data_IF_009212555893
#
_entry.id   IF_009212555893
#
_cell.length_a   1.000
_cell.length_b   1.000
_cell.length_c   1.000
_cell.angle_alpha   90.00
_cell.angle_beta   90.00
_cell.angle_gamma   90.00
#
_symmetry.space_group_name_H-M   'P 1'
#
loop_
_entity.id
_entity.type
_entity.pdbx_description
1 polymer ?
#
# COMPACT_ATOMS: atom_id res chain seq x y z
N UNK A 1 -15.55 8.00 -6.92
CA UNK A 1 -14.76 7.23 -6.28
C UNK A 1 -14.06 7.30 -5.04
N UNK A 2 -14.03 6.56 -3.71
CA UNK A 2 -13.33 6.27 -2.91
C UNK A 2 -12.18 5.48 -3.08
N UNK A 3 -11.15 5.34 -2.60
CA UNK A 3 -10.44 4.32 -2.35
C UNK A 3 -9.98 4.29 -0.38
N UNK A 4 -10.26 3.02 0.00
CA UNK A 4 -9.70 2.41 1.56
C UNK A 4 -8.40 2.59 1.36
N UNK A 5 -7.97 2.01 2.81
CA UNK A 5 -6.75 1.98 2.45
C UNK A 5 -6.13 0.82 1.81
N UNK A 6 -5.04 1.16 0.92
CA UNK A 6 -3.78 0.83 0.40
C UNK A 6 -2.49 0.64 0.31
N UNK A 7 -1.42 0.16 0.14
CA UNK A 7 0.43 0.48 -0.09
C UNK A 7 0.03 0.38 -1.80
N UNK A 8 0.78 1.52 -2.34
CA UNK A 8 1.17 1.76 -4.09
C UNK A 8 1.82 0.01 -4.06
N UNK A 9 1.46 -0.61 -5.12
CA UNK A 9 2.56 -1.31 -5.47
C UNK A 9 2.06 -2.75 -4.79
N UNK A 10 0.97 -3.24 -4.15
CA UNK A 10 0.78 -4.54 -3.12
C UNK A 10 1.43 -5.78 -3.99
N UNK A 11 0.68 -5.84 -4.88
CA UNK A 11 1.04 -7.20 -5.87
C UNK A 11 2.31 -7.40 -6.49
N UNK A 12 3.15 -6.52 -6.14
CA UNK A 12 4.89 -6.32 -6.68
C UNK A 12 5.38 -7.47 -5.82
N UNK A 13 6.66 -8.10 -6.41
CA UNK A 13 7.59 -8.29 -5.37
C UNK A 13 8.12 -7.45 -4.72
N UNK A 14 8.30 -7.78 -3.12
CA UNK A 14 9.20 -6.67 -2.40
C UNK A 14 9.76 -5.76 -2.85
N UNK A 15 11.40 -5.99 -3.64
CA UNK A 15 12.41 -5.48 -4.24
C UNK A 15 12.04 -4.72 -5.42
N UNK A 16 10.50 -4.90 -5.95
CA UNK A 16 9.75 -3.86 -6.95
C UNK A 16 8.53 -2.74 -6.70
N UNK A 17 8.42 -3.04 -5.11
CA UNK A 17 7.68 -1.98 -4.57
C UNK A 17 8.07 -0.86 -4.20
N UNK A 18 7.18 0.59 -4.20
CA UNK A 18 8.01 1.63 -3.82
C UNK A 18 8.08 1.49 -2.43
N UNK A 19 9.37 2.49 -2.07
CA UNK A 19 9.61 2.08 -0.75
C UNK A 19 9.46 3.30 0.13
N UNK A 20 9.32 4.35 -1.00
CA UNK A 20 8.65 5.82 -0.47
C UNK A 20 7.26 6.07 -1.57
N UNK A 21 6.37 6.93 -1.18
CA UNK A 21 5.76 7.80 -1.78
C UNK A 21 5.98 9.38 -1.33
N UNK A 22 6.00 9.95 -2.58
CA UNK A 22 5.88 11.42 -2.56
C UNK A 22 4.78 11.78 -3.15
N UNK A 23 4.34 12.80 -2.72
CA UNK A 23 2.69 13.97 -3.30
C UNK A 23 2.94 15.07 -3.11
N UNK A 24 3.02 16.08 -4.10
CA UNK A 24 3.52 17.40 -4.22
C UNK A 24 1.85 17.78 -4.87
N UNK A 25 1.01 18.89 -3.64
CA UNK A 25 -0.22 19.58 -4.18
C UNK A 25 -0.09 20.50 -5.13
N UNK A 26 -0.60 20.55 -6.58
CA UNK A 26 -0.67 21.50 -7.04
C UNK A 26 -1.49 22.67 -6.93
N UNK A 27 -3.02 22.05 -6.57
CA UNK A 27 -4.33 21.96 -6.49
C UNK A 27 -4.94 21.32 -6.17
N UNK A 28 -5.60 21.90 -4.75
CA UNK A 28 -7.07 21.42 -4.57
C UNK A 28 -8.25 22.29 -3.94
N UNK A 29 -8.99 21.84 -4.86
CA UNK A 29 -10.48 22.92 -4.70
C UNK A 29 -11.26 22.05 -3.77
N UNK A 30 -11.09 20.70 -3.74
CA UNK A 30 -11.87 19.45 -3.64
C UNK A 30 -11.88 19.43 -2.03
N UNK A 31 -11.16 20.05 -1.79
CA UNK A 31 -10.71 19.82 -0.37
C UNK A 31 -10.38 18.33 0.67
N UNK A 32 -10.64 17.15 0.00
CA UNK A 32 -10.76 16.08 0.04
C UNK A 32 -9.20 15.52 0.61
N UNK A 33 -9.52 14.83 2.12
CA UNK A 33 -8.10 14.01 2.95
C UNK A 33 -8.04 12.66 2.13
N UNK A 34 -7.22 12.99 2.21
CA UNK A 34 -5.90 11.73 2.56
C UNK A 34 -5.95 11.21 3.55
N UNK A 35 -6.47 9.79 3.93
CA UNK A 35 -6.17 8.95 4.97
C UNK A 35 -4.66 8.79 5.22
N UNK A 36 -3.96 8.81 6.29
CA UNK A 36 -2.87 8.00 6.49
C UNK A 36 -2.81 7.51 7.62
N UNK A 37 -2.40 6.24 7.93
CA UNK A 37 -1.80 5.33 8.76
C UNK A 37 -1.43 4.47 9.09
N UNK A 38 -0.57 5.26 10.28
CA UNK A 38 0.36 4.23 10.61
C UNK A 38 0.53 2.80 10.49
N UNK A 39 1.32 2.09 10.43
CA UNK A 39 1.44 0.53 10.59
C UNK A 39 1.88 0.64 12.24
N UNK A 40 2.86 1.07 12.56
CA UNK A 40 3.08 1.11 13.72
C UNK A 40 2.54 1.75 14.99
N UNK A 41 1.59 2.54 14.70
CA UNK A 41 0.45 2.76 15.06
C UNK A 41 -0.83 2.02 15.50
N UNK A 42 -1.11 1.09 14.00
CA UNK A 42 -2.29 0.05 14.17
C UNK A 42 -1.84 -1.09 14.86
N UNK A 43 -0.63 -1.28 15.23
CA UNK A 43 -0.34 -3.04 15.16
C UNK A 43 -0.20 -3.21 16.55
N UNK A 44 -0.70 -2.37 17.83
CA UNK A 44 -0.96 -2.70 19.20
C UNK A 44 -2.70 -2.60 19.77
N UNK A 45 -3.27 -2.29 18.65
CA UNK A 45 -4.22 -2.99 18.40
C UNK A 45 -4.87 -4.01 17.85
N UNK A 46 -4.55 -4.73 17.54
CA UNK A 46 -3.84 -6.36 17.06
C UNK A 46 -3.68 -6.71 18.03
N UNK A 47 -4.34 -8.20 17.80
CA UNK A 47 -4.12 -9.40 19.17
C UNK A 47 -3.04 -9.73 17.97
N UNK A 48 -2.34 -10.91 19.10
CA UNK A 48 -1.07 -11.58 18.60
C UNK A 48 -1.65 -12.82 17.27
N UNK A 49 -2.79 -13.44 17.40
CA UNK A 49 -3.49 -13.91 16.79
C UNK A 49 -3.71 -13.40 15.10
N UNK A 50 -4.45 -12.70 15.50
CA UNK A 50 -4.59 -11.84 14.44
C UNK A 50 -2.89 -11.28 13.68
N UNK A 51 -2.28 -10.96 13.97
CA UNK A 51 -0.82 -10.30 13.77
C UNK A 51 -0.22 -11.71 12.75
N UNK A 52 -0.14 -13.17 13.50
CA UNK A 52 0.23 -13.92 12.93
C UNK A 52 -0.79 -14.71 12.15
N UNK A 53 -2.02 -14.44 12.03
CA UNK A 53 -2.52 -14.71 10.48
C UNK A 53 -2.66 -13.46 9.49
N UNK A 54 -2.21 -12.26 9.24
CA UNK A 54 -1.87 -11.43 8.40
C UNK A 54 -0.38 -11.72 7.69
N UNK A 55 0.44 -12.15 8.47
CA UNK A 55 1.79 -12.97 8.70
C UNK A 55 1.97 -13.96 7.63
N UNK A 56 0.51 -15.06 7.45
CA UNK A 56 0.58 -15.96 6.66
C UNK A 56 0.25 -15.99 5.10
N UNK A 57 0.70 -16.57 4.43
CA UNK A 57 0.32 -16.65 2.81
C UNK A 57 -1.15 -17.58 2.84
N UNK A 58 -2.09 -16.65 3.55
CA UNK A 58 -3.51 -16.68 2.88
C UNK A 58 -4.26 -15.85 2.46
N UNK A 59 -4.12 -15.27 1.46
CA UNK A 59 -4.46 -13.83 0.99
C UNK A 59 -3.90 -13.60 -0.86
N UNK A 60 -4.98 -13.22 -1.22
CA UNK A 60 -4.91 -12.65 -2.91
C UNK A 60 -4.74 -11.51 -2.95
N UNK A 61 -3.08 -11.28 -3.94
CA UNK A 61 -2.65 -9.95 -4.09
C UNK A 61 -3.23 -9.66 -5.74
N UNK A 62 -4.00 -8.68 -5.90
CA UNK A 62 -4.51 -8.49 -7.50
C UNK A 62 -4.24 -7.33 -7.90
N UNK A 63 -3.49 -7.00 -9.09
CA UNK A 63 -2.99 -5.63 -9.81
C UNK A 63 -4.19 -4.98 -10.21
N UNK A 64 -4.13 -3.60 -9.96
CA UNK A 64 -5.34 -2.82 -10.36
C UNK A 64 -5.87 -2.74 -11.74
N UNK A 65 -7.17 -2.98 -12.16
CA UNK A 65 -7.23 -3.08 -13.74
C UNK A 65 -6.68 -2.30 -14.09
N UNK A 66 -6.72 -0.94 -13.78
CA UNK A 66 -6.03 0.40 -14.73
C UNK A 66 -4.55 0.30 -15.33
N UNK A 67 -3.52 -0.76 -14.85
CA UNK A 67 -2.32 -0.92 -15.08
C UNK A 67 -2.12 -2.34 -16.37
N UNK A 68 -3.31 -2.37 -16.70
CA UNK A 68 -3.30 -3.79 -17.92
C UNK A 68 -2.31 -4.78 -17.64
N UNK A 69 -1.42 -5.33 -16.23
CA UNK A 69 -0.91 -5.95 -16.64
C UNK A 69 -1.16 -7.63 -16.41
N UNK A 70 -0.60 -7.92 -17.16
CA UNK A 70 -0.12 -9.54 -17.09
C UNK A 70 0.53 -10.36 -15.84
N UNK A 71 0.30 -9.32 -14.73
CA UNK A 71 0.87 -10.16 -13.42
C UNK A 71 0.25 -11.15 -13.26
N UNK A 72 0.54 -12.71 -12.85
CA UNK A 72 -0.31 -13.39 -12.62
C UNK A 72 -0.89 -12.96 -10.91
N UNK A 73 -2.28 -13.36 -10.30
CA UNK A 73 -2.74 -13.75 -9.00
C UNK A 73 -1.58 -14.29 -8.17
N UNK A 74 -1.14 -13.50 -6.95
CA UNK A 74 -0.14 -13.84 -6.21
C UNK A 74 -0.99 -13.98 -4.47
N UNK A 75 -0.63 -15.41 -4.10
CA UNK A 75 -0.85 -16.08 -2.56
C UNK A 75 0.34 -15.26 -1.77
N UNK A 76 0.03 -14.25 -0.51
CA UNK A 76 0.88 -13.96 0.24
C UNK A 76 0.52 -13.28 1.35
N UNK A 77 1.49 -12.89 2.17
CA UNK A 77 0.77 -12.33 3.30
C UNK A 77 0.43 -10.86 3.21
N UNK A 78 -0.28 -10.37 4.51
CA UNK A 78 -0.31 -9.10 4.36
C UNK A 78 0.84 -8.33 5.10
N UNK A 79 1.17 -8.97 6.47
CA UNK A 79 2.33 -8.04 7.09
C UNK A 79 3.43 -9.45 6.89
N UNK A 80 4.57 -8.35 6.62
CA UNK A 80 6.21 -9.14 6.24
C UNK A 80 6.97 -8.79 7.37
N UNK A 81 7.65 -9.40 7.94
CA UNK A 81 8.65 -8.34 9.19
C UNK A 81 9.96 -9.11 8.65
N UNK A 82 10.54 -7.44 8.63
CA UNK A 82 12.07 -7.36 7.66
C UNK A 82 12.42 -6.56 8.55
N UNK A 83 14.36 -7.58 9.23
CA UNK A 83 15.24 -6.33 9.68
C UNK A 83 14.10 -6.02 11.11
N UNK A 84 13.64 -6.70 11.86
CA UNK A 84 12.92 -6.74 13.06
C UNK A 84 11.21 -5.64 13.32
N UNK A 85 11.68 -5.28 11.64
CA UNK A 85 10.18 -4.28 11.74
C UNK A 85 9.05 -4.66 11.01
N UNK A 86 7.77 -4.58 11.29
CA UNK A 86 7.12 -5.11 10.16
C UNK A 86 6.37 -3.81 9.19
N UNK A 87 6.75 -4.56 8.15
CA UNK A 87 5.89 -3.70 6.85
C UNK A 87 4.62 -4.17 5.89
N UNK A 88 3.59 -3.43 5.46
CA UNK A 88 2.42 -3.88 5.01
C UNK A 88 2.48 -4.12 3.42
N UNK A 89 1.77 -4.83 3.08
CA UNK A 89 1.28 -4.60 1.61
C UNK A 89 0.29 -5.36 1.59
N UNK A 90 -0.79 -4.43 0.97
CA UNK A 90 -2.16 -4.61 1.07
C UNK A 90 -3.13 -3.31 -0.31
N UNK A 91 -3.85 -4.05 -0.39
CA UNK A 91 -5.12 -3.12 -0.91
C UNK A 91 -6.98 -3.33 -0.55
N UNK A 92 -7.10 -2.83 0.66
CA UNK A 92 -8.03 -3.90 1.47
C UNK A 92 -9.38 -3.28 0.60
N UNK A 93 -9.54 -2.63 -0.39
CA UNK A 93 -10.84 -2.74 -1.54
C UNK A 93 -10.43 -3.86 -2.05
N UNK A 94 -9.44 -4.41 -2.37
CA UNK A 94 -9.22 -6.08 -3.44
C UNK A 94 -8.78 -7.11 -2.53
N UNK A 95 -8.23 -6.86 -1.38
CA UNK A 95 -7.18 -8.06 -0.67
C UNK A 95 -8.51 -8.69 -0.22
N UNK A 96 -8.61 -10.01 -0.18
CA UNK A 96 -9.56 -11.13 0.17
C UNK A 96 -8.80 -11.97 0.92
N UNK A 97 -9.17 -12.69 2.22
CA UNK A 97 -8.92 -13.74 2.92
C UNK A 97 -9.21 -14.60 2.39
N UNK A 98 -8.20 -15.94 2.11
CA UNK A 98 -8.90 -17.31 2.02
C UNK A 98 -9.51 -18.41 3.16
N UNK A 99 -9.48 -17.85 4.02
CA UNK A 99 -9.98 -18.64 5.23
C UNK A 99 -10.70 -17.45 6.04
N UNK A 100 -11.56 -18.00 6.72
CA UNK A 100 -12.10 -17.06 7.91
C UNK A 100 -11.32 -16.37 8.99
N UNK A 101 -10.42 -17.19 8.82
CA UNK A 101 -9.59 -16.45 9.96
C UNK A 101 -8.39 -15.17 9.53
N UNK A 102 -8.02 -15.63 8.03
CA UNK A 102 -7.47 -14.40 7.42
C UNK A 102 -8.21 -13.12 7.13
N UNK A 103 -9.70 -13.62 6.69
CA UNK A 103 -10.59 -12.57 6.70
C UNK A 103 -11.08 -11.91 8.01
N UNK A 104 -11.22 -12.54 8.94
CA UNK A 104 -11.06 -11.63 9.92
C UNK A 104 -10.11 -10.63 10.51
N UNK A 105 -8.88 -11.58 10.53
CA UNK A 105 -7.96 -10.25 10.75
C UNK A 105 -7.57 -9.27 9.56
N UNK A 106 -7.90 -9.65 8.60
CA UNK A 106 -7.86 -8.35 7.61
C UNK A 106 -9.34 -7.04 7.87
N UNK A 107 -10.26 -7.77 7.90
CA UNK A 107 -11.21 -6.74 8.86
C UNK A 107 -10.62 -6.21 9.90
N UNK A 108 -9.86 -6.79 11.08
CA UNK A 108 -9.51 -5.95 12.35
C UNK A 108 -8.56 -5.35 12.04
N UNK A 109 -7.66 -5.50 10.87
CA UNK A 109 -6.61 -4.09 10.17
C UNK A 109 -7.30 -3.27 10.14
N UNK A 110 -7.83 -3.00 8.96
CA UNK A 110 -8.79 -1.90 8.61
C UNK A 110 -9.47 -1.65 9.62
N UNK A 111 -10.49 -2.13 10.73
CA UNK A 111 -10.56 -1.02 11.90
C UNK A 111 -9.39 -0.11 12.77
N UNK A 112 -8.14 -0.75 12.80
CA UNK A 112 -6.81 -0.70 13.31
C UNK A 112 -6.59 0.36 12.62
N UNK A 113 -6.54 0.69 11.45
CA UNK A 113 -6.20 1.54 10.65
C UNK A 113 -6.98 2.91 10.55
N UNK A 114 -8.02 2.71 10.99
CA UNK A 114 -9.22 3.69 10.52
C UNK A 114 -9.20 4.28 11.89
N UNK A 115 -8.98 3.39 13.35
CA UNK A 115 -9.10 4.06 14.33
C UNK A 115 -7.76 5.64 14.54
N UNK A 116 -6.42 4.89 14.10
CA UNK A 116 -4.71 5.57 14.28
C UNK A 116 -5.03 7.01 12.89
N UNK A 117 -5.35 6.45 11.95
CA UNK A 117 -5.97 7.23 10.39
C UNK A 117 -6.00 8.43 11.03
N UNK A 118 -5.32 9.52 10.35
CA UNK A 118 -4.91 10.85 10.46
C UNK A 118 -5.28 11.38 8.89
N UNK A 119 -6.36 12.30 8.86
CA UNK A 119 -7.00 12.90 7.65
C UNK A 119 -6.03 14.40 7.41
N UNK A 120 -5.57 14.13 6.19
CA UNK A 120 -4.50 15.58 5.75
C UNK A 120 -5.38 15.93 4.34
N UNK A 121 -5.67 17.39 4.59
CA UNK A 121 -6.06 18.18 3.36
C UNK A 121 -4.87 19.00 3.17
N UNK A 122 -5.13 19.16 1.56
CA UNK A 122 -4.02 19.70 1.03
C UNK A 122 -4.10 21.51 0.69
N UNK A 123 -2.66 22.19 0.81
CA UNK A 123 -2.88 23.65 -0.05
C UNK A 123 -1.95 23.10 -1.08
N UNK A 124 -1.78 24.11 -1.94
CA UNK A 124 -0.54 24.44 -3.15
C UNK A 124 0.48 24.64 -2.24
N UNK A 125 1.37 23.44 -2.83
CA UNK A 125 2.76 23.50 -1.88
C UNK A 125 2.98 22.30 -1.05
N UNK A 126 2.09 21.84 -0.87
CA UNK A 126 2.19 20.88 0.40
C UNK A 126 3.17 19.77 0.05
N UNK A 127 4.34 19.14 0.68
CA UNK A 127 4.66 18.01 0.24
C UNK A 127 4.21 16.63 1.19
N UNK A 128 3.91 15.89 0.83
CA UNK A 128 3.16 14.83 1.71
C UNK A 128 4.79 13.49 1.18
N UNK A 129 5.76 12.78 1.78
CA UNK A 129 6.25 11.73 1.83
C UNK A 129 6.07 11.16 3.00
N UNK A 130 6.13 9.66 2.61
CA UNK A 130 5.57 8.54 3.72
C UNK A 130 6.11 7.32 3.41
N UNK A 131 6.80 6.11 4.33
CA UNK A 131 6.84 4.98 3.28
C UNK A 131 5.68 4.27 3.27
N UNK A 132 5.67 3.53 2.04
CA UNK A 132 4.82 2.86 1.21
C UNK A 132 5.13 1.76 2.09
N UNK A 133 6.08 1.11 2.49
CA UNK A 133 5.90 -0.21 3.56
C UNK A 133 5.74 -0.20 4.87
N UNK A 134 5.19 1.13 5.91
CA UNK A 134 4.98 1.09 6.65
C UNK A 134 3.78 2.59 6.86
N UNK A 135 3.28 2.61 5.91
CA UNK A 135 2.40 3.31 5.89
C UNK A 135 0.87 3.28 4.85
N UNK A 136 -0.18 2.80 5.62
CA UNK A 136 -1.20 2.89 4.53
C UNK A 136 -1.81 4.07 4.68
N UNK A 137 -2.25 4.37 2.82
CA UNK A 137 -2.84 5.30 2.58
C UNK A 137 -4.45 5.47 2.14
N UNK A 138 -4.66 6.35 1.57
CA UNK A 138 -6.67 6.06 1.00
C UNK A 138 -7.46 7.54 1.21
N UNK A 139 -7.80 7.83 0.50
CA UNK A 139 -8.73 8.66 0.07
C UNK A 139 -10.48 8.64 -0.16
N UNK A 140 -11.11 10.50 0.70
CA UNK A 140 -12.44 9.64 -0.20
C UNK A 140 -12.74 10.29 -1.64
N UNK A 141 -13.82 10.52 -1.81
CA UNK A 141 -14.15 10.25 -3.53
C UNK A 141 -14.05 12.41 -3.25
N UNK A 142 -13.06 12.42 -4.40
CA UNK A 142 -12.86 14.10 -5.18
C UNK A 142 -14.03 14.76 -5.40
N UNK A 143 -14.51 15.81 -5.24
CA UNK A 143 -15.45 16.77 -5.72
C UNK A 143 -14.77 18.13 -6.12
N UNK A 144 -14.45 18.25 -7.06
CA UNK A 144 -13.93 19.38 -7.81
C UNK A 144 -12.51 19.10 -8.35
N UNK A 145 -12.04 20.11 -8.42
CA UNK A 145 -10.23 20.08 -8.94
C UNK A 145 -9.44 19.63 -7.76
N UNK A 146 -8.97 18.32 -7.90
CA UNK A 146 -7.12 17.93 -7.16
C UNK A 146 -6.27 17.33 -8.06
N UNK A 147 -5.33 18.29 -7.83
CA UNK A 147 -4.11 17.95 -8.60
C UNK A 147 -2.48 17.46 -7.70
N UNK A 148 -2.79 16.58 -7.66
CA UNK A 148 -1.46 15.85 -7.14
C UNK A 148 -0.15 15.36 -7.74
N UNK A 149 1.32 16.22 -8.07
CA UNK A 149 2.13 15.43 -8.77
C UNK A 149 2.63 14.01 -7.62
N UNK A 150 2.52 12.97 -8.15
CA UNK A 150 3.29 11.83 -7.44
C UNK A 150 4.40 10.94 -7.59
N UNK A 151 5.26 10.79 -6.86
CA UNK A 151 6.68 10.00 -6.97
C UNK A 151 6.57 9.07 -6.05
N UNK A 152 7.14 8.01 -6.86
CA UNK A 152 7.71 7.16 -6.56
C UNK A 152 9.43 6.70 -5.94
N UNK A 153 9.91 6.28 -5.15
CA UNK A 153 11.12 6.26 -4.29
C UNK A 153 11.38 4.84 -4.18
N UNK A 154 12.72 4.60 -4.33
CA UNK A 154 13.30 3.01 -3.86
C UNK A 154 14.64 3.28 -3.62
N UNK A 155 15.14 2.80 -2.69
CA UNK A 155 16.64 2.24 -2.50
C UNK A 155 17.13 1.38 -2.69
N UNK A 156 16.73 0.31 -3.47
CA UNK A 156 17.28 -0.81 -4.22
C UNK A 156 17.65 -0.92 -5.47
N UNK A 157 17.14 0.38 -6.40
CA UNK A 157 18.14 0.19 -7.59
C UNK A 157 19.19 1.15 -7.96
N UNK A 158 19.94 0.42 -8.92
CA UNK A 158 21.33 1.29 -9.16
C UNK A 158 20.52 2.78 -9.98
N UNK A 159 21.71 4.00 -10.29
CA UNK A 159 21.12 5.28 -11.01
C UNK A 159 20.22 5.22 -12.04
N UNK A 160 19.67 4.30 -12.65
CA UNK A 160 18.95 4.00 -13.57
C UNK A 160 18.80 2.70 -13.80
N UNK A 161 16.94 2.80 -13.90
CA UNK A 161 16.58 1.25 -13.98
C UNK A 161 15.55 1.44 -14.91
N UNK A 162 15.43 0.38 -15.85
CA UNK A 162 14.12 0.11 -16.73
C UNK A 162 12.68 -0.68 -16.97
N UNK A 163 12.14 -1.25 -15.98
CA UNK A 163 11.42 -2.23 -16.25
C UNK A 163 9.97 -2.04 -17.24
N UNK A 164 10.05 -3.79 -17.90
CA UNK A 164 8.71 -3.34 -18.69
C UNK A 164 7.66 -4.63 -17.77
N UNK A 165 6.90 -3.45 -17.04
CA UNK A 165 5.45 -4.33 -16.71
C UNK A 165 4.95 -5.49 -17.80
N UNK A 166 4.97 -4.98 -18.94
CA UNK A 166 4.56 -5.80 -20.17
C UNK A 166 4.98 -7.20 -20.33
N UNK A 167 5.72 -7.31 -19.77
CA UNK A 167 6.56 -8.69 -20.04
C UNK A 167 6.45 -9.56 -19.01
N UNK A 168 6.61 -10.63 -18.88
CA UNK A 168 7.07 -11.70 -17.66
C UNK A 168 8.08 -11.07 -16.95
N UNK A 169 8.75 -10.55 -15.89
CA UNK A 169 9.49 -10.43 -15.12
C UNK A 169 10.55 -11.42 -15.09
N UNK A 170 11.44 -11.33 -16.23
CA UNK A 170 12.34 -12.31 -16.08
C UNK A 170 13.75 -11.68 -15.11
N UNK A 171 13.90 -12.79 -14.07
CA UNK A 171 14.94 -11.99 -13.58
C UNK A 171 16.17 -12.64 -14.52
N UNK A 172 16.88 -12.50 -14.74
CA UNK A 172 18.50 -12.53 -14.80
C UNK A 172 18.55 -13.00 -13.40
N UNK A 173 19.07 -13.95 -12.58
CA UNK A 173 19.73 -14.06 -11.37
C UNK A 173 21.36 -13.56 -11.31
N UNK A 174 21.45 -12.81 -10.07
CA UNK A 174 22.84 -12.69 -10.17
C UNK A 174 23.91 -13.97 -10.12
N UNK A 175 24.49 -13.74 -10.71
CA UNK A 175 25.80 -15.14 -10.29
C UNK A 175 26.27 -15.19 -8.56
#
# INVERSE_FOLDING_TARGET
MSFDFYTDGAYLERHLRPHTLSLLCLVDTSQTGTWLASLQAALPLLSASEINALMRDDYYHVPPETFQVKVPKRLSSILDKVDGMYEVKAALHHSRGLTSIASNALHSLRRALQSVSIIKRWQPADLLIFSNLRCMHGRGEIQGQRWLQRCYGSYVFPSGTVFQLSQPLLFQGDE
#
